data_IF_817996995509
#
_entry.id   IF_817996995509
#
_cell.length_a   1.000
_cell.length_b   1.000
_cell.length_c   1.000
_cell.angle_alpha   90.00
_cell.angle_beta   90.00
_cell.angle_gamma   90.00
#
_symmetry.space_group_name_H-M   'P 1'
#
loop_
_entity.id
_entity.type
_entity.pdbx_description
1 polymer ?
#
# COMPACT_ATOMS: atom_id res chain seq x y z
N UNK A 1 -5.48 -30.59 -36.75
CA UNK A 1 -5.91 -29.66 -35.73
C UNK A 1 -4.89 -28.87 -34.80
N UNK A 2 -5.18 -27.73 -34.91
CA UNK A 2 -3.55 -27.12 -34.23
C UNK A 2 -4.01 -26.53 -32.87
N UNK A 3 -3.38 -26.95 -32.21
CA UNK A 3 -4.51 -26.26 -30.66
C UNK A 3 -3.43 -25.10 -30.31
N UNK A 4 -3.98 -24.20 -30.19
CA UNK A 4 -3.78 -22.52 -30.15
C UNK A 4 -3.33 -22.91 -28.26
N UNK A 5 -2.13 -22.29 -28.23
CA UNK A 5 -1.42 -21.67 -26.90
C UNK A 5 -2.54 -20.44 -26.32
N UNK A 6 -2.89 -20.99 -25.38
CA UNK A 6 -3.21 -19.48 -24.26
C UNK A 6 -2.22 -18.28 -24.24
N UNK A 7 -2.34 -16.54 -24.79
CA UNK A 7 -1.33 -16.13 -24.62
C UNK A 7 -1.00 -16.22 -22.91
N UNK A 8 0.58 -16.06 -22.67
CA UNK A 8 1.70 -15.72 -21.41
C UNK A 8 0.95 -14.77 -20.29
N UNK A 9 1.00 -15.24 -19.34
CA UNK A 9 0.21 -13.74 -17.78
C UNK A 9 1.21 -12.96 -18.13
N UNK A 10 0.68 -11.50 -17.74
CA UNK A 10 1.41 -10.45 -17.33
C UNK A 10 1.77 -10.72 -16.16
N UNK A 11 2.52 -11.29 -15.59
CA UNK A 11 2.86 -11.12 -14.01
C UNK A 11 3.87 -9.88 -13.17
N UNK A 12 2.98 -9.61 -11.85
CA UNK A 12 3.27 -8.51 -11.33
C UNK A 12 4.47 -8.31 -10.95
N UNK A 13 5.73 -9.32 -11.66
CA UNK A 13 6.95 -9.34 -11.38
C UNK A 13 8.12 -7.99 -11.35
N UNK A 14 8.41 -7.63 -12.44
CA UNK A 14 9.43 -6.95 -13.13
C UNK A 14 9.22 -5.60 -13.02
N UNK A 15 7.79 -4.64 -12.76
CA UNK A 15 8.02 -2.94 -12.33
C UNK A 15 7.83 -2.77 -11.04
N UNK A 16 7.59 -3.70 -10.16
CA UNK A 16 6.81 -3.77 -9.00
C UNK A 16 8.03 -3.85 -7.83
N UNK A 17 8.97 -4.86 -8.63
CA UNK A 17 10.48 -5.35 -7.70
C UNK A 17 11.82 -4.17 -8.04
N UNK A 18 11.82 -3.56 -9.01
CA UNK A 18 12.87 -2.99 -9.35
C UNK A 18 13.26 -1.50 -9.47
N UNK A 19 12.14 -0.68 -8.65
CA UNK A 19 12.60 0.72 -8.27
C UNK A 19 13.07 0.73 -6.60
N UNK A 20 14.44 0.82 -6.82
CA UNK A 20 15.54 0.75 -5.90
C UNK A 20 15.41 -0.74 -4.84
N UNK A 21 15.66 -1.54 -5.54
CA UNK A 21 15.83 -2.49 -4.49
C UNK A 21 18.06 -2.92 -5.90
N UNK A 22 19.01 -2.95 -4.80
CA UNK A 22 19.68 -3.17 -5.22
C UNK A 22 20.09 -4.62 -5.67
N UNK A 23 20.59 -5.17 -6.86
CA UNK A 23 20.10 -6.55 -7.46
C UNK A 23 20.71 -7.53 -6.04
N UNK A 24 19.96 -8.43 -5.69
CA UNK A 24 20.46 -9.54 -4.57
C UNK A 24 21.15 -10.46 -5.92
N UNK A 25 22.81 -10.51 -5.98
CA UNK A 25 23.00 -12.07 -6.78
C UNK A 25 23.72 -12.75 -5.42
N UNK A 26 23.55 -13.75 -5.25
CA UNK A 26 24.15 -15.24 -4.60
C UNK A 26 25.04 -15.20 -4.68
N UNK A 27 26.60 -14.37 -3.75
CA UNK A 27 27.52 -15.30 -3.33
C UNK A 27 27.48 -15.49 -1.72
N UNK A 28 27.70 -16.31 -1.53
CA UNK A 28 28.46 -16.24 0.35
C UNK A 28 29.30 -15.52 0.48
N UNK A 29 29.32 -14.56 0.93
CA UNK A 29 30.04 -13.55 1.56
C UNK A 29 29.61 -13.58 2.95
N UNK A 30 30.02 -13.58 3.91
CA UNK A 30 30.10 -13.07 5.37
C UNK A 30 30.69 -11.64 5.65
N UNK A 31 30.06 -10.70 5.16
CA UNK A 31 29.51 -9.35 5.17
C UNK A 31 28.60 -8.81 4.44
N UNK A 32 27.21 -8.63 4.73
CA UNK A 32 26.28 -8.17 4.27
C UNK A 32 25.99 -6.71 5.01
N UNK A 33 26.46 -5.62 3.98
CA UNK A 33 26.20 -4.39 4.94
C UNK A 33 24.53 -4.32 5.38
N UNK A 34 24.02 -4.63 6.68
CA UNK A 34 22.51 -4.67 7.34
C UNK A 34 21.84 -3.83 6.02
N UNK A 35 21.16 -4.29 5.49
CA UNK A 35 19.73 -3.89 4.72
C UNK A 35 18.88 -2.22 5.68
N UNK A 36 18.92 -1.07 5.25
CA UNK A 36 18.65 -0.05 5.98
C UNK A 36 16.74 -0.26 5.82
N UNK A 37 16.85 -1.66 6.83
CA UNK A 37 15.43 -1.36 7.15
C UNK A 37 14.63 -0.15 7.90
N UNK A 38 15.13 0.98 7.63
CA UNK A 38 15.45 2.34 8.93
C UNK A 38 14.69 3.15 7.93
N UNK A 39 13.63 3.53 7.59
CA UNK A 39 12.68 4.49 7.22
C UNK A 39 11.31 4.30 7.67
N UNK A 40 11.08 4.27 8.85
CA UNK A 40 9.86 4.51 10.02
C UNK A 40 9.23 5.51 9.86
N UNK A 41 8.78 6.52 8.47
CA UNK A 41 8.38 7.40 8.26
C UNK A 41 6.69 7.71 7.85
N UNK A 42 6.08 7.96 9.10
CA UNK A 42 4.50 8.19 9.24
C UNK A 42 4.55 9.67 8.33
N UNK A 43 5.17 10.39 8.13
CA UNK A 43 5.02 11.77 7.32
C UNK A 43 4.90 11.69 5.97
N UNK A 44 3.98 12.33 5.19
CA UNK A 44 4.14 12.01 3.58
C UNK A 44 5.35 12.75 2.82
N UNK A 45 6.15 11.30 2.97
CA UNK A 45 7.45 11.31 2.05
C UNK A 45 7.33 10.06 1.07
N UNK A 46 8.23 10.22 -0.07
CA UNK A 46 8.38 9.31 -1.04
C UNK A 46 8.99 8.40 -0.41
N UNK A 47 8.22 7.17 -0.96
CA UNK A 47 8.78 5.73 -0.88
C UNK A 47 8.53 4.47 -1.44
N UNK A 48 9.50 3.59 -1.64
CA UNK A 48 10.25 2.22 -2.03
C UNK A 48 8.53 2.16 -3.25
N UNK A 49 8.69 1.46 -4.11
CA UNK A 49 7.28 0.65 -4.45
C UNK A 49 6.53 1.59 -5.88
N UNK A 50 6.01 1.15 -6.69
CA UNK A 50 4.84 1.77 -7.70
C UNK A 50 3.82 2.54 -7.09
N UNK A 51 3.58 3.67 -7.13
CA UNK A 51 2.71 4.50 -6.93
C UNK A 51 1.54 4.55 -8.26
N UNK A 52 0.47 4.18 -7.02
CA UNK A 52 -1.17 4.32 -8.03
C UNK A 52 -1.07 5.26 -9.27
N UNK A 53 -0.61 6.49 -9.06
CA UNK A 53 -0.92 7.40 -10.03
C UNK A 53 0.06 7.01 -11.25
N UNK A 54 1.29 5.99 -11.55
CA UNK A 54 2.08 5.28 -12.26
C UNK A 54 1.27 4.17 -12.58
N UNK A 55 0.32 3.93 -12.30
CA UNK A 55 -0.10 2.49 -12.33
C UNK A 55 -1.31 2.73 -13.85
N UNK A 56 -1.21 1.50 -14.68
CA UNK A 56 -1.97 1.18 -15.77
C UNK A 56 -3.52 0.55 -14.83
N UNK A 57 -4.81 0.84 -15.30
CA UNK A 57 -6.02 0.96 -14.80
C UNK A 57 -5.60 -0.65 -14.34
N UNK A 58 -5.25 -1.77 -15.40
CA UNK A 58 -5.00 -3.50 -14.87
C UNK A 58 -4.19 -3.58 -13.63
N UNK A 59 -3.34 -2.66 -13.69
CA UNK A 59 -2.32 -2.92 -12.17
C UNK A 59 -2.55 -2.16 -11.36
N UNK A 60 -3.46 -0.78 -11.34
CA UNK A 60 -4.26 -0.34 -9.89
C UNK A 60 -5.60 -1.40 -9.29
N UNK A 61 -6.34 -2.49 -10.07
CA UNK A 61 -6.99 -3.42 -10.13
C UNK A 61 -6.27 -4.17 -9.47
N UNK A 62 -5.32 -5.01 -9.94
CA UNK A 62 -4.52 -5.84 -9.24
C UNK A 62 -3.55 -5.40 -8.11
N UNK A 63 -3.23 -4.29 -7.70
CA UNK A 63 -2.90 -3.76 -6.25
C UNK A 63 -3.93 -4.02 -5.57
N UNK A 64 -5.22 -3.25 -5.83
CA UNK A 64 -6.32 -3.30 -4.86
C UNK A 64 -6.54 -4.56 -4.69
N UNK A 65 -6.83 -5.79 -5.56
CA UNK A 65 -6.69 -7.03 -5.04
C UNK A 65 -5.46 -7.56 -4.06
N UNK A 66 -4.22 -7.57 -4.60
CA UNK A 66 -3.47 -7.43 -3.29
C UNK A 66 -3.55 -7.29 -1.84
N UNK A 67 -3.83 -6.10 -2.00
CA UNK A 67 -4.21 -5.78 -0.65
C UNK A 67 -5.01 -5.70 0.37
N UNK A 68 -6.14 -6.10 -0.81
CA UNK A 68 -7.21 -6.77 0.13
C UNK A 68 -7.09 -8.43 0.87
N UNK A 69 -6.11 -9.13 0.42
CA UNK A 69 -5.57 -10.39 0.94
C UNK A 69 -4.98 -10.40 1.88
N UNK A 70 -4.11 -9.40 2.79
CA UNK A 70 -4.02 -8.66 3.83
C UNK A 70 -5.18 -8.12 5.05
N UNK A 71 -6.13 -7.88 4.34
CA UNK A 71 -7.39 -7.42 5.57
C UNK A 71 -8.57 -8.22 5.73
N UNK A 72 -9.15 -8.21 6.76
CA UNK A 72 -10.73 -8.67 6.93
C UNK A 72 -11.43 -7.84 5.76
N UNK A 73 -12.45 -8.20 5.41
CA UNK A 73 -13.49 -8.00 4.61
C UNK A 73 -13.47 -6.04 5.19
N UNK A 74 -14.01 -6.15 6.60
CA UNK A 74 -13.97 -4.93 7.18
C UNK A 74 -12.74 -3.86 7.22
N UNK A 75 -11.68 -4.57 7.60
CA UNK A 75 -10.43 -3.49 7.35
C UNK A 75 -10.35 -3.27 6.08
N UNK A 76 -10.41 -3.89 4.90
CA UNK A 76 -10.22 -3.86 3.15
C UNK A 76 -10.95 -2.20 3.35
N UNK A 77 -12.63 -2.67 3.45
CA UNK A 77 -13.03 -1.52 3.52
C UNK A 77 -12.85 -0.07 4.04
N UNK A 78 -12.39 -0.16 5.56
CA UNK A 78 -12.26 0.99 5.93
C UNK A 78 -10.71 1.62 5.62
N UNK A 79 -10.03 0.50 5.21
CA UNK A 79 -8.81 0.88 4.46
C UNK A 79 -9.15 2.26 2.93
N UNK A 80 -10.05 1.28 2.21
CA UNK A 80 -10.52 1.61 0.84
C UNK A 80 -11.31 3.47 1.48
N UNK A 81 -12.23 3.56 2.55
CA UNK A 81 -12.85 4.68 3.14
C UNK A 81 -11.53 5.84 3.73
N UNK A 82 -10.26 5.64 4.26
CA UNK A 82 -9.35 6.04 4.86
C UNK A 82 -8.84 7.03 3.47
N UNK A 83 -8.75 6.10 2.48
CA UNK A 83 -7.93 6.66 1.11
C UNK A 83 -9.39 7.96 0.39
N UNK A 84 -9.90 7.82 0.36
CA UNK A 84 -11.32 8.05 -0.15
C UNK A 84 -11.87 9.61 0.52
N UNK A 85 -11.22 9.71 1.84
CA UNK A 85 -10.68 10.95 2.39
C UNK A 85 -9.64 11.76 1.77
N UNK A 86 -8.65 11.89 1.02
CA UNK A 86 -7.93 12.61 0.64
C UNK A 86 -8.27 14.05 0.19
N UNK A 87 -9.52 13.67 -1.25
CA UNK A 87 -10.05 14.57 -1.77
C UNK A 87 -10.93 15.52 -0.72
N UNK A 88 -11.80 15.10 0.39
CA UNK A 88 -12.45 15.60 1.28
C UNK A 88 -11.60 16.58 2.08
N UNK A 89 -10.16 16.25 2.41
CA UNK A 89 -9.35 16.60 3.49
C UNK A 89 -8.88 17.86 2.85
N UNK A 90 -8.53 17.84 1.28
CA UNK A 90 -8.22 18.75 0.43
C UNK A 90 -9.01 19.84 -0.11
N UNK A 91 -10.62 19.77 0.06
CA UNK A 91 -11.51 20.20 0.28
C UNK A 91 -11.40 21.43 1.20
N UNK A 92 -11.74 20.85 2.57
CA UNK A 92 -11.36 21.45 3.93
C UNK A 92 -10.54 22.42 4.34
N UNK A 93 -9.10 21.89 3.44
CA UNK A 93 -7.93 22.93 3.55
C UNK A 93 -7.81 23.88 2.87
N UNK A 94 -8.44 23.90 1.74
CA UNK A 94 -8.73 25.24 0.67
C UNK A 94 -9.58 26.46 1.38
N UNK A 95 -11.24 25.38 2.45
CA UNK A 95 -11.72 26.11 2.63
C UNK A 95 -11.66 26.99 4.04
N UNK A 96 -10.48 25.94 4.85
CA UNK A 96 -10.03 27.26 5.94
C UNK A 96 -8.52 28.08 5.79
N UNK A 97 -8.10 28.08 4.16
CA UNK A 97 -7.01 28.69 4.00
C UNK A 97 -5.77 28.46 4.68
N UNK A 98 -5.65 27.00 4.64
CA UNK A 98 -4.63 25.95 5.24
C UNK A 98 -4.13 24.80 4.10
N UNK A 99 -4.03 25.39 3.21
CA UNK A 99 -3.59 24.13 2.10
C UNK A 99 -2.27 23.75 2.31
N UNK A 100 -2.26 22.50 2.59
CA UNK A 100 -1.22 21.71 2.77
C UNK A 100 0.14 21.92 1.08
N UNK A 101 1.39 21.67 1.22
CA UNK A 101 2.08 21.49 0.75
C UNK A 101 2.35 20.25 0.03
N UNK A 102 1.54 19.10 0.51
CA UNK A 102 1.11 17.75 0.05
C UNK A 102 -0.12 17.82 -0.76
N UNK A 103 0.11 17.15 -1.77
CA UNK A 103 -1.15 17.04 -2.82
C UNK A 103 -2.05 15.80 -1.92
N UNK A 104 -3.42 16.36 -2.02
CA UNK A 104 -4.02 15.24 -1.38
C UNK A 104 -5.13 14.62 -2.60
N UNK A 105 -4.41 13.70 -3.03
CA UNK A 105 -4.79 12.40 -4.04
C UNK A 105 -4.86 10.86 -3.45
N UNK A 106 -6.24 10.54 -4.00
CA UNK A 106 -5.99 8.74 -3.63
C UNK A 106 -4.76 7.69 -4.15
N UNK A 107 -4.01 8.27 -4.97
CA UNK A 107 -3.59 7.75 -5.88
C UNK A 107 -1.70 7.83 -5.32
N UNK A 108 -1.73 8.42 -4.26
CA UNK A 108 -0.47 8.90 -3.25
C UNK A 108 -0.27 7.82 -2.28
N UNK A 109 -0.46 6.57 -2.86
CA UNK A 109 -0.12 5.18 -1.95
C UNK A 109 0.81 4.43 -3.12
N UNK A 110 1.69 3.84 -2.18
CA UNK A 110 2.98 3.00 -3.00
C UNK A 110 2.37 1.02 -2.31
N UNK A 111 2.57 0.71 -3.58
CA UNK A 111 2.71 -0.72 -3.37
C UNK A 111 4.14 -1.04 -3.49
N UNK A 112 4.64 -2.30 -3.44
CA UNK A 112 5.70 -3.19 -2.58
C UNK A 112 5.72 -4.66 -3.07
N UNK A 113 6.88 -5.58 -3.90
CA UNK A 113 6.55 -6.67 -3.51
C UNK A 113 8.28 -6.65 -3.52
N UNK A 114 8.12 -8.12 -2.67
CA UNK A 114 9.49 -8.67 -2.37
C UNK A 114 9.59 -10.01 -2.60
N UNK A 115 10.78 -10.30 -3.17
CA UNK A 115 10.76 -11.54 -3.48
C UNK A 115 9.66 -12.28 -4.94
N UNK A 116 9.67 -13.58 -4.70
CA UNK A 116 9.15 -13.39 -6.18
C UNK A 116 7.56 -14.33 -5.60
N UNK A 117 6.73 -13.66 -5.60
CA UNK A 117 5.15 -14.47 -5.55
C UNK A 117 5.25 -15.77 -5.53
N UNK A 118 4.58 -16.28 -4.66
CA UNK A 118 4.35 -18.23 -4.43
C UNK A 118 5.51 -19.26 -5.05
N UNK A 119 6.56 -18.52 -4.77
CA UNK A 119 8.03 -19.57 -4.65
C UNK A 119 7.84 -20.01 -3.57
N UNK A 120 8.61 -20.87 -3.29
CA UNK A 120 9.09 -21.76 -2.21
C UNK A 120 9.94 -20.85 -1.60
N UNK A 121 10.51 -19.91 -1.56
CA UNK A 121 11.73 -18.72 -1.06
C UNK A 121 10.26 -17.39 -0.26
N UNK A 122 10.77 -16.88 0.66
CA UNK A 122 10.24 -15.94 1.73
C UNK A 122 10.08 -14.94 0.74
N UNK A 123 8.81 -14.42 0.47
CA UNK A 123 8.15 -13.06 -0.24
C UNK A 123 7.00 -12.19 0.67
N UNK A 124 7.31 -11.14 -0.28
CA UNK A 124 5.85 -10.12 0.77
C UNK A 124 5.73 -9.24 -0.02
N UNK A 125 4.70 -8.65 0.38
CA UNK A 125 4.36 -7.02 -0.41
C UNK A 125 3.82 -6.12 1.35
N UNK A 126 4.10 -4.86 0.26
CA UNK A 126 3.90 -3.66 1.52
C UNK A 126 2.77 -3.25 0.62
N UNK A 127 2.12 -2.24 0.96
CA UNK A 127 1.10 -1.12 0.83
C UNK A 127 1.16 0.18 1.81
N UNK A 128 1.58 0.85 1.52
CA UNK A 128 1.86 2.06 2.65
C UNK A 128 1.70 3.21 1.55
N UNK A 129 1.25 4.44 2.57
CA UNK A 129 0.83 5.86 2.10
C UNK A 129 0.93 6.65 3.85
N UNK A 130 0.54 7.62 4.06
CA UNK A 130 0.89 8.39 5.05
C UNK A 130 -0.65 7.84 6.11
N UNK A 131 -1.36 7.31 5.98
CA UNK A 131 -2.81 6.85 6.18
C UNK A 131 -3.28 5.34 6.72
N UNK A 132 -1.94 4.83 5.91
CA UNK A 132 -1.94 3.41 5.51
C UNK A 132 -0.48 2.60 5.48
N UNK A 133 -0.34 1.33 6.64
CA UNK A 133 -0.01 1.14 6.34
C UNK A 133 0.09 -0.76 6.42
N UNK A 134 0.62 -1.78 5.33
CA UNK A 134 0.72 -2.87 6.07
C UNK A 134 1.70 -3.61 5.09
N UNK A 135 2.15 -4.37 5.57
CA UNK A 135 3.39 -5.34 5.32
C UNK A 135 2.76 -6.87 5.46
N UNK A 136 2.86 -8.02 4.59
CA UNK A 136 2.49 -9.40 4.56
C UNK A 136 4.08 -9.43 4.27
N UNK A 137 4.11 -11.22 4.78
CA UNK A 137 5.68 -11.73 4.57
C UNK A 137 4.95 -12.83 4.36
N UNK A 138 5.42 -13.69 3.34
CA UNK A 138 4.69 -15.66 2.96
C UNK A 138 6.03 -16.17 3.33
N UNK A 139 6.27 -17.12 3.71
CA UNK A 139 7.43 -18.13 4.09
C UNK A 139 6.64 -19.78 4.23
N UNK A 140 7.74 -19.97 2.49
CA UNK A 140 6.51 -21.78 2.06
C UNK A 140 5.49 -21.36 1.66
N UNK A 141 4.36 -22.34 1.63
CA UNK A 141 3.44 -22.16 1.27
C UNK A 141 2.37 -22.30 1.91
N UNK A 142 2.49 -21.18 3.79
CA UNK A 142 1.19 -21.68 3.91
C UNK A 142 1.30 -20.65 5.20
N UNK A 143 2.27 -20.01 5.45
CA UNK A 143 3.29 -19.65 6.87
C UNK A 143 2.87 -17.87 6.53
N UNK A 144 2.00 -17.21 6.73
CA UNK A 144 1.39 -15.50 6.49
C UNK A 144 1.61 -14.42 8.35
N UNK A 145 2.59 -13.56 8.22
CA UNK A 145 2.58 -13.06 8.69
C UNK A 145 2.42 -11.52 8.46
N UNK A 146 1.12 -10.33 9.34
CA UNK A 146 0.95 -9.31 8.42
C UNK A 146 1.30 -8.31 9.80
N UNK A 147 3.01 -7.47 9.53
CA UNK A 147 3.50 -6.88 10.75
C UNK A 147 4.14 -5.58 10.08
N UNK A 148 4.07 -4.72 9.63
CA UNK A 148 2.66 -3.85 10.97
C UNK A 148 1.89 -3.29 10.29
N UNK A 149 0.37 -2.93 11.03
CA UNK A 149 -0.57 -2.49 10.35
C UNK A 149 -0.77 -1.18 11.20
N UNK A 150 -1.44 -0.20 10.22
CA UNK A 150 -1.23 1.09 10.79
C UNK A 150 -2.63 1.64 10.15
N UNK A 151 -3.89 2.35 10.22
CA UNK A 151 -4.73 3.41 9.85
C UNK A 151 -4.90 4.48 10.76
N UNK A 152 -4.67 5.72 9.99
CA UNK A 152 -4.74 6.88 10.47
C UNK A 152 -5.76 7.51 9.69
N UNK A 153 -7.46 8.30 10.36
CA UNK A 153 -7.98 9.16 9.59
C UNK A 153 -8.11 10.44 9.53
N UNK A 154 -7.52 11.27 8.61
CA UNK A 154 -7.62 12.54 8.19
C UNK A 154 -8.55 12.72 7.26
N UNK A 155 -9.41 13.81 7.19
CA UNK A 155 -10.08 14.32 8.70
C UNK A 155 -10.60 12.85 9.97
N UNK A 156 -10.66 12.95 10.79
CA UNK A 156 -11.15 11.99 12.17
C UNK A 156 -12.68 11.81 11.68
N UNK A 157 -13.27 13.15 11.91
CA UNK A 157 -14.41 13.68 11.26
C UNK A 157 -14.81 14.74 9.98
N UNK A 158 -15.57 14.48 9.47
CA UNK A 158 -15.52 15.27 7.69
C UNK A 158 -16.52 16.01 8.31
N UNK A 159 -16.19 18.18 7.85
CA UNK A 159 -16.55 18.72 8.76
C UNK A 159 -18.05 19.55 7.21
N UNK A 160 -17.56 19.43 6.31
CA UNK A 160 -18.58 19.63 5.52
C UNK A 160 -18.75 18.97 4.05
N UNK A 161 -19.25 19.50 3.25
CA UNK A 161 -19.93 18.37 1.72
C UNK A 161 -21.13 17.94 2.17
N UNK A 162 -21.29 16.77 1.31
CA UNK A 162 -22.37 15.76 1.91
C UNK A 162 -22.16 14.86 2.54
N UNK A 163 -20.82 14.27 2.93
CA UNK A 163 -20.34 13.38 4.02
C UNK A 163 -19.66 14.25 5.01
N UNK A 164 -20.65 15.20 5.58
CA UNK A 164 -20.44 16.00 7.21
C UNK A 164 -20.93 15.05 7.97
N UNK A 165 -20.38 14.67 9.08
CA UNK A 165 -20.17 14.28 10.45
C UNK A 165 -19.87 12.64 9.94
N UNK A 166 -19.62 11.95 9.04
CA UNK A 166 -18.58 10.92 8.57
C UNK A 166 -17.47 10.66 10.01
N UNK A 167 -17.23 9.44 10.44
CA UNK A 167 -16.08 9.22 11.21
C UNK A 167 -15.85 7.71 10.54
N UNK A 168 -14.45 7.71 10.07
CA UNK A 168 -14.04 6.47 9.43
C UNK A 168 -13.69 5.45 10.24
N UNK A 169 -12.90 6.16 11.58
CA UNK A 169 -12.03 4.98 12.52
C UNK A 169 -13.54 5.50 14.34
N UNK A 170 -14.94 5.54 14.06
CA UNK A 170 -15.21 6.65 15.17
C UNK A 170 -15.28 4.98 16.42
N UNK A 171 -15.07 3.63 16.59
CA UNK A 171 -14.63 2.95 17.26
C UNK A 171 -13.33 2.96 17.74
N UNK A 172 -12.67 2.91 16.96
CA UNK A 172 -11.09 3.00 17.19
C UNK A 172 -10.75 4.42 18.29
N UNK A 173 -11.17 5.47 17.67
CA UNK A 173 -11.03 7.11 18.27
C UNK A 173 -11.86 6.74 19.45
N UNK A 174 -13.16 6.48 19.53
CA UNK A 174 -14.22 6.66 20.90
C UNK A 174 -13.28 4.82 21.87
N UNK A 175 -12.83 4.51 21.74
CA UNK A 175 -12.05 4.13 22.69
C UNK A 175 -10.35 4.31 23.08
N UNK A 176 -9.99 5.18 22.38
CA UNK A 176 -8.68 5.89 22.76
C UNK A 176 -8.19 6.39 23.79
#
# INVERSE_FOLDING_TARGET
MRRLCPPKHQTLSNEWQTRRLRSWHHSARRNSPRLPFRSKHYTPVDRNGLLISEMSGNQIYLAYKMMETGYSASGYQMARQIISLEPLLGEYEAMTNNVSTWQRLEERYWFSVFGEPGSDSPWGWRVGGHHIGIVASVVGNSEVSIHPLFFGSNPAEVKHGEHKGMRTLAEEEDWA
#
